data_IF_632230680129
#
_entry.id   IF_632230680129
#
_cell.length_a   1.000
_cell.length_b   1.000
_cell.length_c   1.000
_cell.angle_alpha   90.00
_cell.angle_beta   90.00
_cell.angle_gamma   90.00
#
_symmetry.space_group_name_H-M   'P 1'
#
loop_
_entity.id
_entity.type
_entity.pdbx_description
1 polymer ?
#
# COMPACT_ATOMS: atom_id res chain seq x y z
N UNK A 1 12.08 -10.43 10.39
CA UNK A 1 11.99 -9.82 9.13
C UNK A 1 11.28 -8.68 8.79
N UNK A 2 11.42 -7.61 8.42
CA UNK A 2 10.62 -6.89 7.87
C UNK A 2 9.91 -7.06 6.63
N UNK A 3 8.95 -6.26 6.42
CA UNK A 3 7.67 -6.18 4.64
C UNK A 3 7.78 -5.24 4.22
N UNK A 4 8.54 -5.27 3.08
CA UNK A 4 8.57 -3.94 2.19
C UNK A 4 7.48 -2.79 2.21
N UNK A 5 7.15 -1.53 1.84
CA UNK A 5 6.29 -0.87 1.97
C UNK A 5 6.31 -1.01 -0.01
N UNK A 6 6.73 -1.46 -0.83
CA UNK A 6 7.12 -1.59 -1.70
C UNK A 6 7.50 0.51 -2.24
N UNK A 7 8.10 0.99 -1.87
CA UNK A 7 8.15 2.72 -1.74
C UNK A 7 9.54 2.74 -0.52
N UNK A 8 10.94 2.63 -1.87
CA UNK A 8 12.15 2.43 -1.26
C UNK A 8 12.15 3.77 -0.13
N UNK A 9 12.07 4.85 -0.55
CA UNK A 9 12.24 5.85 0.56
C UNK A 9 11.47 5.90 1.64
N UNK A 10 10.29 5.18 1.77
CA UNK A 10 9.64 5.07 2.88
C UNK A 10 10.18 3.71 3.92
N UNK A 11 10.49 2.78 3.36
CA UNK A 11 10.98 1.49 3.45
C UNK A 11 12.43 2.37 4.67
N UNK A 12 13.01 2.77 3.93
CA UNK A 12 14.39 3.68 4.43
C UNK A 12 14.34 4.59 5.59
N UNK A 13 12.71 5.24 5.78
CA UNK A 13 12.21 6.05 7.12
C UNK A 13 12.16 5.13 8.13
N UNK A 14 11.69 3.57 7.96
CA UNK A 14 11.20 2.80 8.83
C UNK A 14 11.78 1.43 9.10
N UNK A 15 13.29 1.79 8.32
CA UNK A 15 14.70 0.98 8.92
C UNK A 15 14.41 -0.50 8.26
N UNK A 16 13.95 -0.37 6.77
CA UNK A 16 13.63 -1.38 6.24
C UNK A 16 12.07 -2.04 6.08
N UNK A 17 10.56 -1.17 6.31
CA UNK A 17 9.68 -1.32 5.87
C UNK A 17 9.27 -1.95 7.08
N UNK A 18 7.71 -2.47 7.32
CA UNK A 18 7.01 -3.06 8.37
C UNK A 18 7.17 -4.16 9.42
N UNK A 19 6.99 -4.23 10.35
CA UNK A 19 6.74 -5.72 11.00
C UNK A 19 5.43 -6.70 10.91
N UNK A 20 6.15 -7.63 10.58
CA UNK A 20 4.89 -8.68 10.03
C UNK A 20 3.69 -8.96 11.20
N UNK A 21 2.58 -9.30 10.84
CA UNK A 21 1.89 -9.55 11.89
C UNK A 21 0.79 -7.93 12.38
N UNK A 22 1.35 -6.97 12.22
CA UNK A 22 0.84 -5.89 12.81
C UNK A 22 -0.11 -5.05 11.69
N UNK A 23 -1.21 -4.31 12.52
CA UNK A 23 -2.27 -3.47 11.71
C UNK A 23 -1.46 -1.93 11.71
N UNK A 24 -1.48 -1.01 10.93
CA UNK A 24 -0.86 -0.55 10.29
C UNK A 24 -2.02 0.50 10.22
N UNK A 25 -2.49 2.04 10.64
CA UNK A 25 -3.50 3.08 9.97
C UNK A 25 -2.47 4.12 9.49
N UNK A 26 -3.41 4.48 8.13
CA UNK A 26 -2.56 5.50 7.23
C UNK A 26 -3.46 6.38 7.28
N UNK A 27 -3.74 7.87 7.89
CA UNK A 27 -4.47 8.87 7.62
C UNK A 27 -3.89 9.89 6.85
N UNK A 28 -4.72 10.57 6.31
CA UNK A 28 -4.65 12.22 5.68
C UNK A 28 -5.86 12.19 4.46
N UNK A 29 -6.16 13.43 4.30
CA UNK A 29 -7.00 14.30 3.47
C UNK A 29 -7.16 13.73 1.82
N UNK A 30 -8.41 13.68 1.33
CA UNK A 30 -8.64 13.04 0.09
C UNK A 30 -7.62 13.36 -0.73
N UNK A 31 -6.77 12.54 -1.60
CA UNK A 31 -5.83 12.81 -2.50
C UNK A 31 -4.73 12.67 -2.26
N UNK A 32 -4.29 12.52 -0.85
CA UNK A 32 -3.09 12.48 0.00
C UNK A 32 -2.36 11.29 -0.47
N UNK A 33 -2.67 10.09 -1.48
CA UNK A 33 -1.82 8.78 -1.83
C UNK A 33 -2.43 7.50 -1.18
N UNK A 34 -3.16 7.67 -0.09
CA UNK A 34 -3.61 6.64 0.81
C UNK A 34 -3.72 5.07 0.03
N UNK A 35 -4.60 5.26 -0.92
CA UNK A 35 -5.03 4.05 -1.96
C UNK A 35 -3.44 3.69 -2.38
N UNK A 36 -2.94 4.54 -3.41
CA UNK A 36 -1.65 4.39 -4.00
C UNK A 36 -0.47 3.60 -3.10
N UNK A 37 -0.64 3.92 -1.39
CA UNK A 37 0.33 3.57 -0.70
C UNK A 37 -0.28 1.84 -1.35
N UNK A 38 -1.04 1.83 -0.32
CA UNK A 38 -1.97 0.36 -0.01
C UNK A 38 -1.47 -0.38 -1.59
N UNK A 39 -1.32 -0.16 -2.02
CA UNK A 39 -1.06 -0.69 -3.97
C UNK A 39 0.09 -1.03 -4.01
N UNK A 40 1.19 0.11 -3.66
CA UNK A 40 2.47 -0.64 -3.31
C UNK A 40 2.73 -1.76 -2.89
N UNK A 41 2.44 -1.70 -1.37
CA UNK A 41 2.23 -2.58 -0.62
C UNK A 41 1.69 -3.44 -1.16
N UNK A 42 0.49 -3.78 -1.95
CA UNK A 42 0.32 -4.79 -2.18
C UNK A 42 0.87 -5.69 -3.49
N UNK A 43 1.24 -5.16 -4.28
CA UNK A 43 1.94 -5.09 -5.63
C UNK A 43 3.68 -5.61 -5.28
N UNK A 44 4.24 -5.15 -4.08
CA UNK A 44 5.37 -5.78 -3.27
C UNK A 44 5.55 -6.96 -2.69
N UNK A 45 4.58 -7.49 -2.29
CA UNK A 45 4.39 -8.60 -1.55
C UNK A 45 3.73 -9.68 -2.57
N UNK A 46 3.95 -11.17 -1.68
CA UNK A 46 3.83 -12.42 -2.82
C UNK A 46 1.87 -12.48 -3.27
N UNK A 47 1.19 -12.30 -1.89
CA UNK A 47 -0.59 -12.45 -2.08
C UNK A 47 -0.71 -11.51 -0.84
N UNK A 48 -1.67 -11.00 -1.44
CA UNK A 48 -2.88 -9.81 -0.59
C UNK A 48 -3.86 -9.57 -1.05
N UNK A 49 -4.96 -9.01 -0.21
CA UNK A 49 -6.29 -9.01 -0.50
C UNK A 49 -6.57 -7.07 0.05
N UNK A 50 -6.94 -6.72 -1.17
CA UNK A 50 -7.46 -4.94 -1.15
C UNK A 50 -8.88 -5.07 -0.84
N UNK A 51 -9.37 -4.57 0.62
CA UNK A 51 -11.13 -4.79 0.91
C UNK A 51 -10.78 -3.13 0.58
N UNK A 52 -11.85 -2.49 0.16
CA UNK A 52 -12.10 -0.99 -0.33
C UNK A 52 -13.73 -0.91 -0.50
N UNK A 53 -14.08 0.50 0.00
CA UNK A 53 -15.61 0.90 0.24
C UNK A 53 -15.73 2.30 -0.82
N UNK A 54 -15.95 2.57 -1.89
CA UNK A 54 -16.38 3.74 -2.58
C UNK A 54 -16.02 3.30 -3.90
N UNK A 55 -14.57 2.44 -4.35
CA UNK A 55 -14.17 2.19 -5.73
C UNK A 55 -14.39 0.96 -6.64
N UNK A 56 -14.89 1.25 -7.58
CA UNK A 56 -14.67 -0.33 -8.25
C UNK A 56 -13.70 -1.03 -8.79
N UNK A 57 -13.75 -2.33 -8.32
CA UNK A 57 -12.36 -2.99 -9.14
C UNK A 57 -11.73 -2.79 -10.51
N UNK A 58 -12.54 -2.62 -11.24
CA UNK A 58 -12.46 -1.59 -12.48
C UNK A 58 -11.32 -0.70 -12.59
N UNK A 59 -11.57 0.26 -11.57
CA UNK A 59 -10.76 1.65 -11.40
C UNK A 59 -9.30 0.99 -10.74
N UNK A 60 -10.17 0.42 -9.67
CA UNK A 60 -8.34 0.03 -8.56
C UNK A 60 -7.26 -0.59 -8.92
N UNK A 61 -7.81 -1.64 -10.26
CA UNK A 61 -7.32 -2.13 -11.16
C UNK A 61 -6.21 -1.07 -12.07
N UNK A 62 -7.21 -0.35 -13.07
CA UNK A 62 -6.69 0.80 -13.57
C UNK A 62 -5.59 1.65 -13.13
N UNK A 63 -6.03 1.99 -11.48
CA UNK A 63 -4.78 2.76 -10.87
C UNK A 63 -3.31 2.03 -10.46
N UNK A 64 -3.62 0.77 -10.14
CA UNK A 64 -2.33 -0.16 -9.97
C UNK A 64 -1.54 -0.83 -11.44
N UNK A 65 -2.12 -0.11 -12.35
CA UNK A 65 -1.27 -0.29 -14.09
C UNK A 65 -0.48 0.81 -14.48
N UNK A 66 -1.01 2.02 -13.38
CA UNK A 66 -0.47 2.87 -13.30
C UNK A 66 0.76 3.64 -12.73
N UNK A 67 0.99 2.38 -11.30
CA UNK A 67 2.00 2.70 -10.30
C UNK A 67 3.27 2.22 -11.61
#
# INVERSE_FOLDING_TARGET
>A
MRISTGIDGLDYILRGGLFPGRTYLVHGEPGTGKTTLGLHFLAAGEAGLLITFGQSAEHIRADATAL
#
